data_IF_817902600364
#
_entry.id   IF_817902600364
#
_cell.length_a   1.000
_cell.length_b   1.000
_cell.length_c   1.000
_cell.angle_alpha   90.00
_cell.angle_beta   90.00
_cell.angle_gamma   90.00
#
_symmetry.space_group_name_H-M   'P 1'
#
loop_
_entity.id
_entity.type
_entity.pdbx_description
1 polymer ?
#
# COMPACT_ATOMS: atom_id res chain seq x y z
N UNK A 1 -7.61 -3.81 34.43
CA UNK A 1 -7.13 -3.80 33.23
C UNK A 1 -6.47 -5.38 32.71
N UNK A 2 -6.44 -6.00 31.48
CA UNK A 2 -6.09 -7.27 31.54
C UNK A 2 -4.65 -7.70 31.02
N UNK A 3 -3.89 -8.67 30.84
CA UNK A 3 -2.78 -8.70 30.76
C UNK A 3 -2.78 -9.38 29.37
N UNK A 4 -1.63 -9.19 28.38
CA UNK A 4 -1.44 -10.27 27.69
C UNK A 4 -2.37 -11.21 27.41
N UNK A 5 -1.29 -12.53 27.80
CA UNK A 5 -2.22 -13.79 28.24
C UNK A 5 -3.59 -13.94 28.31
N UNK A 6 -3.74 -12.86 28.98
CA UNK A 6 -5.75 -13.11 29.43
C UNK A 6 -6.55 -12.33 28.30
N UNK A 7 -6.00 -11.24 28.01
CA UNK A 7 -6.28 -10.90 26.02
C UNK A 7 -6.53 -12.11 25.08
N UNK A 8 -5.57 -12.26 24.41
CA UNK A 8 -5.28 -13.72 23.72
C UNK A 8 -5.99 -14.59 23.93
N UNK A 9 -6.03 -15.40 24.85
CA UNK A 9 -6.39 -16.67 25.35
C UNK A 9 -7.85 -16.67 25.88
N UNK A 10 -8.52 -15.57 26.83
CA UNK A 10 -9.79 -15.57 27.12
C UNK A 10 -10.86 -14.89 25.96
N UNK A 11 -10.07 -13.60 25.40
CA UNK A 11 -10.80 -13.19 24.44
C UNK A 11 -10.81 -13.67 22.74
N UNK A 12 -9.42 -12.96 22.30
CA UNK A 12 -8.94 -13.45 20.75
C UNK A 12 -9.25 -14.27 20.41
N UNK A 13 -8.65 -15.82 21.12
CA UNK A 13 -8.45 -16.99 20.35
C UNK A 13 -10.17 -17.55 20.49
N UNK A 14 -10.63 -17.46 21.59
CA UNK A 14 -11.82 -18.24 21.21
C UNK A 14 -13.21 -17.53 20.48
N UNK A 15 -13.05 -16.20 20.42
CA UNK A 15 -13.99 -15.58 19.01
C UNK A 15 -13.17 -15.73 18.31
N UNK A 16 -12.25 -15.78 17.43
CA UNK A 16 -12.06 -16.04 16.03
C UNK A 16 -12.31 -16.99 15.84
N UNK A 17 -12.10 -18.35 16.87
CA UNK A 17 -12.46 -19.78 16.53
C UNK A 17 -13.94 -20.20 16.18
N UNK A 18 -14.75 -19.21 17.43
CA UNK A 18 -16.34 -19.08 17.05
C UNK A 18 -16.56 -18.48 15.57
N UNK A 19 -16.27 -17.00 15.43
CA UNK A 19 -16.16 -16.97 13.96
C UNK A 19 -15.52 -17.42 13.14
N UNK A 20 -14.37 -18.43 12.86
CA UNK A 20 -14.28 -19.45 12.05
C UNK A 20 -15.71 -20.21 11.72
N UNK A 21 -16.17 -20.68 13.08
CA UNK A 21 -17.14 -21.98 13.13
C UNK A 21 -18.56 -21.22 11.99
N UNK A 22 -18.54 -20.44 12.63
CA UNK A 22 -20.19 -19.06 11.97
C UNK A 22 -19.78 -18.26 11.29
N UNK A 23 -19.20 -17.95 10.74
CA UNK A 23 -19.15 -16.86 9.27
C UNK A 23 -19.13 -18.14 8.57
N UNK A 24 -19.91 -17.32 7.22
CA UNK A 24 -19.90 -18.23 5.81
C UNK A 24 -18.76 -17.77 5.08
N UNK A 25 -18.47 -18.53 3.65
CA UNK A 25 -17.70 -18.83 2.92
C UNK A 25 -17.54 -17.65 2.20
N UNK A 26 -19.00 -17.36 1.61
CA UNK A 26 -19.13 -15.70 1.06
C UNK A 26 -19.49 -14.32 2.00
N UNK A 27 -19.27 -13.93 1.48
CA UNK A 27 -19.64 -12.57 2.48
C UNK A 27 -20.81 -12.03 2.38
N UNK A 28 -21.74 -12.21 3.52
CA UNK A 28 -23.30 -11.48 3.41
C UNK A 28 -23.33 -10.19 2.52
N UNK A 29 -22.25 -9.19 3.22
CA UNK A 29 -22.38 -8.09 2.42
C UNK A 29 -21.00 -7.56 1.23
N UNK A 30 -21.44 -6.92 0.90
CA UNK A 30 -20.53 -6.66 -0.27
C UNK A 30 -19.32 -5.82 0.86
N UNK A 31 -17.99 -6.71 0.94
CA UNK A 31 -16.76 -5.96 1.33
C UNK A 31 -16.85 -6.91 3.17
N UNK A 32 -18.10 -7.42 3.58
CA UNK A 32 -18.13 -7.88 4.81
C UNK A 32 -17.14 -9.35 5.57
N UNK A 33 -17.15 -9.31 6.44
CA UNK A 33 -16.27 -10.44 7.07
C UNK A 33 -16.83 -12.21 6.07
N UNK A 34 -15.92 -13.01 6.36
CA UNK A 34 -15.85 -14.07 5.34
C UNK A 34 -15.33 -14.97 6.93
N UNK A 35 -15.44 -16.40 6.70
CA UNK A 35 -14.61 -17.44 7.71
C UNK A 35 -13.07 -17.41 6.89
N UNK A 36 -12.26 -17.04 5.88
CA UNK A 36 -10.93 -16.87 5.57
C UNK A 36 -10.74 -15.81 6.15
N UNK A 37 -11.30 -14.67 5.98
CA UNK A 37 -10.64 -13.25 7.03
C UNK A 37 -10.60 -13.76 8.63
N UNK A 38 -11.55 -14.76 9.14
CA UNK A 38 -11.30 -15.02 10.66
C UNK A 38 -10.04 -15.70 10.31
N UNK A 39 -9.80 -16.51 9.88
CA UNK A 39 -9.11 -17.79 10.06
C UNK A 39 -7.14 -16.50 9.60
N UNK A 40 -7.18 -15.77 8.96
CA UNK A 40 -6.68 -14.66 8.72
C UNK A 40 -6.25 -13.88 9.96
N UNK A 41 -7.40 -13.26 10.77
CA UNK A 41 -6.81 -12.77 11.97
C UNK A 41 -6.23 -13.99 13.22
N UNK A 42 -7.07 -14.92 12.66
CA UNK A 42 -6.13 -16.06 13.36
C UNK A 42 -4.91 -16.54 13.64
N UNK A 43 -4.51 -16.52 12.91
CA UNK A 43 -3.06 -16.89 12.14
C UNK A 43 -2.56 -15.91 12.66
N UNK A 44 -2.36 -14.64 12.18
CA UNK A 44 -1.91 -13.79 12.46
C UNK A 44 -1.37 -13.52 14.41
N UNK A 45 -2.92 -13.19 14.95
CA UNK A 45 -3.09 -13.52 16.23
C UNK A 45 -2.09 -14.41 17.02
N UNK A 46 -2.07 -15.63 16.15
CA UNK A 46 -0.93 -17.05 16.99
C UNK A 46 0.42 -16.41 16.85
N UNK A 47 0.14 -16.06 15.21
CA UNK A 47 1.61 -15.42 15.18
C UNK A 47 2.39 -14.49 15.74
N UNK A 48 1.49 -13.90 16.46
CA UNK A 48 1.63 -12.44 17.34
C UNK A 48 1.72 -12.42 18.95
N UNK A 49 0.94 -13.55 19.35
CA UNK A 49 1.49 -14.31 20.65
C UNK A 49 2.38 -14.93 20.82
N UNK A 50 2.71 -15.83 19.91
CA UNK A 50 3.72 -16.75 19.87
C UNK A 50 5.60 -15.72 19.88
N UNK A 51 5.31 -14.92 18.74
CA UNK A 51 6.39 -14.03 18.78
C UNK A 51 6.72 -13.10 20.22
N UNK A 52 5.60 -12.57 21.00
CA UNK A 52 5.30 -11.95 22.16
C UNK A 52 5.86 -12.86 23.33
N UNK A 53 5.84 -14.55 23.50
CA UNK A 53 6.42 -14.77 24.38
C UNK A 53 7.56 -15.24 24.53
N UNK A 54 8.24 -15.51 23.16
CA UNK A 54 9.30 -15.50 22.76
C UNK A 54 10.69 -14.48 22.82
N UNK A 55 10.02 -13.10 22.57
CA UNK A 55 10.93 -12.11 22.83
C UNK A 55 10.46 -11.32 24.14
N UNK A 56 10.72 -11.39 25.12
CA UNK A 56 10.24 -10.64 26.02
C UNK A 56 11.22 -9.06 26.78
N UNK A 57 12.17 -9.01 25.53
CA UNK A 57 13.16 -7.80 26.05
C UNK A 57 12.67 -6.63 25.28
N UNK A 58 12.77 -5.47 25.99
CA UNK A 58 12.31 -3.96 26.02
C UNK A 58 10.96 -3.92 25.43
N UNK A 59 10.00 -5.28 25.27
CA UNK A 59 8.96 -4.26 24.79
C UNK A 59 7.93 -4.29 25.86
N UNK A 60 7.72 -3.29 26.40
CA UNK A 60 7.18 -2.87 27.36
C UNK A 60 5.20 -2.95 27.65
N UNK A 61 4.58 -4.06 28.19
CA UNK A 61 3.41 -4.41 28.29
C UNK A 61 2.69 -3.95 29.50
N UNK A 62 1.80 -3.06 29.52
CA UNK A 62 0.74 -2.83 30.34
C UNK A 62 -0.66 -3.24 30.93
N UNK A 63 -1.22 -3.89 32.22
CA UNK A 63 -0.06 -4.34 32.95
C UNK A 63 0.90 -5.15 32.55
N UNK A 64 2.40 -4.68 33.46
CA UNK A 64 3.58 -6.02 33.40
C UNK A 64 3.07 -7.63 33.59
N UNK A 65 3.05 -8.37 33.14
CA UNK A 65 3.30 -9.40 33.08
C UNK A 65 4.12 -10.36 33.05
N UNK A 66 4.42 -11.44 33.52
CA UNK A 66 5.04 -12.72 33.32
C UNK A 66 4.67 -13.31 31.77
N UNK A 67 5.94 -13.77 30.72
CA UNK A 67 5.51 -13.89 29.30
C UNK A 67 5.58 -15.79 29.41
N UNK A 68 4.61 -16.23 30.21
CA UNK A 68 4.30 -17.43 29.98
C UNK A 68 2.34 -17.57 29.73
N UNK A 69 2.47 -18.50 29.09
CA UNK A 69 1.18 -18.96 28.24
C UNK A 69 -0.04 -19.40 30.05
N UNK A 70 -1.17 -19.51 30.22
CA UNK A 70 -2.01 -20.44 30.77
C UNK A 70 -2.07 -21.29 30.65
N UNK A 71 -2.07 -21.45 29.34
CA UNK A 71 -2.45 -23.31 28.85
C UNK A 71 -1.02 -24.08 28.74
N UNK A 72 -0.04 -23.70 28.84
CA UNK A 72 1.55 -24.24 29.31
C UNK A 72 2.04 -24.62 27.86
N UNK A 73 1.25 -23.69 26.98
CA UNK A 73 2.33 -23.31 25.72
C UNK A 73 3.21 -22.59 25.07
N UNK A 74 3.99 -23.16 24.68
CA UNK A 74 5.48 -22.40 24.16
C UNK A 74 5.12 -21.61 22.50
N UNK A 75 6.14 -20.70 23.03
CA UNK A 75 6.29 -19.92 21.52
C UNK A 75 6.11 -20.62 19.68
N UNK A 76 6.98 -21.98 19.89
CA UNK A 76 6.57 -22.61 18.74
C UNK A 76 5.39 -23.61 18.58
N UNK A 77 4.65 -23.84 19.56
CA UNK A 77 3.43 -24.02 19.48
C UNK A 77 2.54 -23.18 18.89
N UNK A 78 3.04 -21.81 19.49
CA UNK A 78 1.57 -20.82 18.41
C UNK A 78 1.75 -20.47 17.40
N UNK A 79 3.53 -20.88 16.80
CA UNK A 79 3.73 -20.82 15.58
C UNK A 79 3.12 -21.91 14.60
N UNK A 80 3.57 -22.95 14.78
CA UNK A 80 2.21 -24.28 14.68
C UNK A 80 1.35 -23.64 14.29
N UNK A 81 0.19 -23.45 15.41
CA UNK A 81 -1.12 -23.12 15.14
C UNK A 81 -1.25 -22.05 13.86
N UNK A 82 -0.43 -20.99 14.18
CA UNK A 82 -0.23 -20.08 13.08
C UNK A 82 -0.49 -20.63 11.37
N UNK A 83 0.82 -21.10 11.23
CA UNK A 83 1.07 -22.14 9.84
C UNK A 83 -0.23 -23.06 9.66
N UNK A 84 -1.11 -23.81 10.81
CA UNK A 84 -1.92 -24.75 10.24
C UNK A 84 -2.82 -23.94 10.02
N UNK A 85 -3.43 -23.02 10.18
CA UNK A 85 -4.64 -21.99 10.20
C UNK A 85 -4.05 -21.61 8.66
N UNK A 86 -3.48 -20.67 8.59
CA UNK A 86 -2.79 -20.38 7.31
C UNK A 86 -3.00 -21.33 6.28
N UNK A 87 -2.68 -22.17 6.68
CA UNK A 87 -2.58 -23.21 5.26
C UNK A 87 -3.99 -23.73 5.28
N UNK A 88 -4.88 -24.18 5.83
CA UNK A 88 -6.13 -23.80 5.90
C UNK A 88 -7.03 -23.47 5.20
N UNK A 89 -6.64 -21.90 5.12
CA UNK A 89 -6.69 -20.88 4.51
C UNK A 89 -6.62 -20.44 3.52
N UNK A 90 -5.67 -21.20 2.98
CA UNK A 90 -5.00 -21.22 1.35
C UNK A 90 -5.65 -22.44 0.15
N UNK A 91 -5.89 -23.64 1.36
CA UNK A 91 -6.38 -24.93 0.52
C UNK A 91 -7.78 -24.62 0.46
N UNK A 92 -8.68 -23.68 1.47
CA UNK A 92 -10.14 -23.35 1.59
C UNK A 92 -10.26 -22.19 1.67
N UNK A 93 -9.85 -21.11 0.24
CA UNK A 93 -10.01 -19.80 -0.05
C UNK A 93 -11.37 -19.23 0.09
N UNK A 94 -12.36 -20.21 -0.17
CA UNK A 94 -13.63 -19.60 -0.45
C UNK A 94 -13.67 -19.06 -1.76
N UNK A 95 -14.36 -17.49 -2.21
CA UNK A 95 -14.26 -16.80 -3.14
C UNK A 95 -13.06 -15.72 -3.42
N UNK A 96 -12.08 -15.94 -2.41
CA UNK A 96 -10.83 -15.41 -2.49
C UNK A 96 -9.95 -16.18 -3.33
N UNK A 97 -8.87 -15.10 -3.89
CA UNK A 97 -7.12 -15.56 -4.61
C UNK A 97 -6.65 -14.57 -5.01
N UNK A 98 -5.24 -14.80 -5.45
CA UNK A 98 -4.27 -14.08 -6.25
C UNK A 98 -4.83 -13.14 -7.54
N UNK A 99 -4.43 -12.17 -7.75
CA UNK A 99 -4.13 -11.18 -8.71
C UNK A 99 -3.28 -11.91 -9.44
N UNK A 100 -3.22 -11.27 -10.86
CA UNK A 100 -2.11 -11.83 -11.82
C UNK A 100 -0.60 -11.04 -11.51
N UNK A 101 -1.15 -9.41 -11.09
CA UNK A 101 -0.16 -8.67 -10.73
C UNK A 101 -0.57 -8.33 -9.46
N UNK A 102 0.88 -7.99 -8.72
CA UNK A 102 0.81 -6.60 -7.49
C UNK A 102 0.38 -5.19 -7.72
N UNK A 103 0.15 -4.95 -8.76
CA UNK A 103 -0.12 -3.48 -9.12
C UNK A 103 -1.77 -3.83 -9.16
N UNK A 104 -2.22 -4.89 -9.75
CA UNK A 104 -3.84 -5.17 -9.77
C UNK A 104 -4.68 -5.39 -8.19
N UNK A 105 -3.82 -5.54 -7.40
CA UNK A 105 -4.71 -5.29 -5.97
C UNK A 105 -4.52 -4.08 -5.62
N UNK A 106 -4.00 -3.21 -6.02
CA UNK A 106 -4.59 -1.61 -5.19
C UNK A 106 -4.97 -0.72 -6.54
N UNK A 107 -4.97 -1.16 -8.51
CA UNK A 107 -5.65 -0.38 -8.80
C UNK A 107 -6.65 0.04 -9.26
N UNK A 108 -7.44 1.34 -9.11
CA UNK A 108 -8.73 1.69 -9.46
C UNK A 108 -9.34 0.72 -10.35
N UNK A 109 -9.07 0.43 -11.59
CA UNK A 109 -10.12 -0.62 -12.36
C UNK A 109 -10.52 -1.72 -11.65
N UNK A 110 -9.16 -2.34 -10.86
CA UNK A 110 -9.60 -4.15 -9.98
C UNK A 110 -10.23 -3.68 -8.41
N UNK A 111 -10.83 -2.30 -8.39
CA UNK A 111 -11.25 -2.38 -6.86
C UNK A 111 -12.68 -3.44 -6.78
N UNK A 112 -12.15 -3.86 -5.52
CA UNK A 112 -13.09 -4.73 -4.73
C UNK A 112 -12.65 -6.19 -5.59
N UNK A 113 -11.57 -6.46 -6.10
CA UNK A 113 -10.95 -7.93 -6.56
C UNK A 113 -11.15 -9.13 -5.79
N UNK A 114 -10.83 -9.92 -6.11
CA UNK A 114 -10.59 -11.82 -5.56
C UNK A 114 -9.50 -11.19 -4.19
N UNK A 115 -8.46 -10.31 -4.29
CA UNK A 115 -7.38 -10.58 -3.41
C UNK A 115 -7.51 -9.75 -2.32
N UNK A 116 -8.79 -8.74 -2.27
CA UNK A 116 -9.16 -8.36 -1.01
C UNK A 116 -10.11 -8.97 -0.40
N UNK A 117 -9.70 -9.65 0.80
CA UNK A 117 -10.50 -10.12 2.01
C UNK A 117 -11.58 -9.00 2.52
N UNK A 118 -10.84 -8.24 2.86
CA UNK A 118 -11.86 -7.27 4.02
C UNK A 118 -11.72 -5.62 3.35
N UNK A 119 -12.73 -5.13 3.60
CA UNK A 119 -12.83 -3.61 2.60
C UNK A 119 -13.83 -2.80 3.46
N UNK A 120 -13.71 -1.29 3.84
CA UNK A 120 -14.44 -0.75 3.90
C UNK A 120 -14.75 0.22 2.64
N UNK A 121 -16.34 0.51 2.29
CA UNK A 121 -16.88 0.97 1.08
C UNK A 121 -17.07 2.31 1.39
N UNK A 122 -16.00 3.11 0.49
CA UNK A 122 -16.03 4.65 0.41
C UNK A 122 -16.49 4.83 -1.13
N UNK A 123 -18.17 5.06 -1.16
CA UNK A 123 -18.53 5.56 -2.67
C UNK A 123 -18.70 7.34 -3.13
N UNK A 124 -18.51 7.57 -4.20
CA UNK A 124 -18.84 9.16 -4.25
C UNK A 124 -20.46 9.72 -3.89
N UNK A 125 -21.03 8.42 -3.73
CA UNK A 125 -22.17 8.85 -3.53
C UNK A 125 -22.78 9.01 -1.83
N UNK A 126 -21.75 8.00 -0.60
CA UNK A 126 -21.89 8.25 0.33
C UNK A 126 -21.49 9.89 0.85
N UNK A 127 -22.23 10.65 1.44
CA UNK A 127 -21.86 11.62 1.51
C UNK A 127 -21.08 11.88 3.26
N UNK A 128 -21.23 10.85 3.94
CA UNK A 128 -21.69 10.60 5.31
C UNK A 128 -21.19 9.25 5.88
N UNK A 129 -20.14 8.57 4.98
CA UNK A 129 -19.75 7.29 5.49
C UNK A 129 -18.73 7.10 6.46
N UNK A 130 -18.87 6.80 7.67
CA UNK A 130 -18.07 7.36 8.91
C UNK A 130 -17.79 8.69 9.47
N UNK A 131 -18.66 9.35 9.40
CA UNK A 131 -18.74 11.30 9.30
C UNK A 131 -17.48 11.34 8.74
N UNK A 132 -16.85 10.99 7.55
CA UNK A 132 -16.06 11.45 6.63
C UNK A 132 -16.13 12.16 5.65
N UNK A 133 -15.32 13.30 4.77
CA UNK A 133 -15.77 13.87 3.75
C UNK A 133 -14.69 13.09 2.69
N UNK A 134 -15.67 12.93 1.44
CA UNK A 134 -14.07 12.49 0.29
C UNK A 134 -13.68 14.12 -0.16
N UNK A 135 -14.31 14.66 -0.21
CA UNK A 135 -13.82 16.44 -0.38
C UNK A 135 -12.69 16.31 0.12
N UNK A 136 -11.92 17.06 -0.96
CA UNK A 136 -10.45 17.34 -0.67
C UNK A 136 -10.50 18.46 -0.06
N UNK A 137 -9.41 19.39 1.39
CA UNK A 137 -9.36 20.18 1.85
C UNK A 137 -8.75 20.17 3.52
N UNK A 138 -8.58 20.97 3.54
CA UNK A 138 -7.74 21.24 4.74
C UNK A 138 -8.61 21.01 6.17
N UNK A 139 -9.27 20.01 6.28
CA UNK A 139 -9.74 19.88 7.50
C UNK A 139 -10.41 17.75 6.69
N UNK A 140 -10.31 17.52 5.63
CA UNK A 140 -10.35 16.74 5.17
C UNK A 140 -10.29 15.30 5.16
N UNK A 141 -11.44 14.27 5.14
CA UNK A 141 -11.42 13.32 5.73
C UNK A 141 -10.10 12.33 5.65
N UNK A 142 -10.24 12.31 7.31
CA UNK A 142 -8.73 11.17 7.80
C UNK A 142 -9.17 9.95 7.08
N UNK A 143 -10.35 9.55 6.62
CA UNK A 143 -10.62 8.05 5.97
C UNK A 143 -9.89 8.26 5.15
N UNK A 144 -9.97 9.27 3.91
CA UNK A 144 -9.52 9.40 2.41
C UNK A 144 -7.90 9.05 2.55
N UNK A 145 -7.26 7.87 2.26
CA UNK A 145 -6.22 7.59 2.53
C UNK A 145 -5.44 7.81 0.95
N UNK A 146 -6.13 8.02 -0.10
CA UNK A 146 -6.05 9.00 -1.62
C UNK A 146 -4.72 10.02 -1.05
N UNK A 147 -5.66 11.31 -0.04
CA UNK A 147 -4.72 11.91 0.24
C UNK A 147 -3.37 12.01 0.63
N UNK A 148 -3.45 11.00 1.46
CA UNK A 148 -2.13 10.55 1.65
C UNK A 148 -0.69 9.97 0.74
N UNK A 149 -1.38 9.19 -0.24
CA UNK A 149 -0.37 9.03 -1.72
C UNK A 149 0.05 10.26 -2.26
N UNK A 150 1.64 10.73 -1.16
CA UNK A 150 1.88 11.70 -2.14
C UNK A 150 3.71 11.70 -2.65
N UNK A 151 3.46 12.09 -3.35
CA UNK A 151 4.82 11.96 -4.51
C UNK A 151 5.43 13.32 -4.80
N UNK A 152 6.50 12.98 -5.29
CA UNK A 152 7.68 13.70 -5.48
C UNK A 152 6.94 14.93 -6.62
N UNK A 153 7.55 16.35 -6.37
CA UNK A 153 6.71 17.25 -6.28
C UNK A 153 7.32 17.12 -8.52
N UNK A 154 6.56 16.52 -9.34
CA UNK A 154 7.03 16.39 -10.72
C UNK A 154 6.47 17.70 -11.16
N UNK A 155 5.51 18.67 -10.81
CA UNK A 155 4.95 19.52 -11.47
C UNK A 155 6.11 20.88 -11.31
N UNK A 156 7.26 20.34 -11.11
CA UNK A 156 8.78 21.54 -11.10
C UNK A 156 9.75 20.61 -11.97
N UNK A 157 9.50 19.71 -12.87
CA UNK A 157 9.63 19.29 -14.23
C UNK A 157 9.33 20.36 -15.13
N UNK A 158 10.44 20.87 -15.33
CA UNK A 158 11.10 22.44 -16.17
C UNK A 158 11.36 21.65 -17.74
N UNK A 159 10.79 22.68 -18.97
CA UNK A 159 10.67 22.15 -20.30
C UNK A 159 10.64 23.67 -21.13
N UNK A 160 11.40 23.79 -22.14
CA UNK A 160 10.81 24.70 -23.05
C UNK A 160 9.94 24.47 -24.23
N UNK A 161 8.98 25.38 -24.44
CA UNK A 161 8.12 25.53 -25.49
C UNK A 161 8.71 25.51 -27.09
N UNK A 162 7.97 25.89 -27.82
CA UNK A 162 8.53 25.98 -29.32
C UNK A 162 9.21 27.97 -29.19
N UNK A 163 8.23 28.39 -28.42
CA UNK A 163 8.64 29.99 -28.17
C UNK A 163 10.06 30.21 -27.62
N UNK A 164 10.18 28.91 -26.85
CA UNK A 164 11.59 29.23 -25.55
C UNK A 164 11.32 29.33 -24.14
N UNK A 165 9.70 30.07 -23.85
CA UNK A 165 9.30 30.05 -22.51
C UNK A 165 9.36 28.68 -22.04
N UNK A 166 9.92 28.88 -20.29
CA UNK A 166 10.05 27.73 -19.65
C UNK A 166 8.47 27.17 -19.32
N UNK A 167 7.88 25.82 -18.96
CA UNK A 167 6.82 25.93 -19.02
C UNK A 167 6.70 24.00 -18.21
N UNK A 168 5.49 23.72 -17.85
CA UNK A 168 5.85 22.77 -16.61
C UNK A 168 5.26 21.81 -17.54
N UNK A 169 5.60 20.87 -18.31
CA UNK A 169 4.92 19.81 -18.91
C UNK A 169 4.10 18.90 -18.58
N UNK A 170 4.72 18.41 -17.22
CA UNK A 170 3.63 17.55 -16.38
C UNK A 170 3.17 17.95 -15.27
N UNK A 171 1.62 17.56 -15.39
CA UNK A 171 0.57 18.56 -15.00
C UNK A 171 -0.14 17.52 -13.64
N UNK A 172 -0.53 18.03 -12.71
CA UNK A 172 -1.28 17.80 -11.78
C UNK A 172 -2.66 17.29 -12.02
N UNK A 173 -2.81 16.07 -12.40
CA UNK A 173 -4.46 15.57 -12.66
C UNK A 173 -4.65 14.26 -11.76
N UNK A 174 -5.85 14.05 -11.30
CA UNK A 174 -6.54 13.15 -10.43
C UNK A 174 -6.40 11.72 -10.68
N UNK A 175 -5.27 11.40 -11.23
CA UNK A 175 -4.73 9.65 -11.16
C UNK A 175 -3.84 9.48 -10.39
N UNK A 176 -4.59 7.65 -10.04
CA UNK A 176 -3.36 6.81 -9.31
C UNK A 176 -2.13 6.76 -9.19
N UNK A 177 -1.21 6.67 -10.69
CA UNK A 177 -0.30 6.83 -11.19
C UNK A 177 0.76 7.82 -10.86
N UNK A 178 0.35 8.91 -10.78
CA UNK A 178 1.38 10.22 -10.48
C UNK A 178 0.75 10.61 -8.89
N UNK A 179 -0.20 10.17 -8.12
CA UNK A 179 -0.50 10.34 -6.90
C UNK A 179 -0.63 12.20 -6.91
N UNK A 180 -0.15 12.66 -5.18
CA UNK A 180 -0.10 14.29 -4.98
C UNK A 180 1.47 15.10 -5.10
N UNK A 181 1.92 16.23 -5.98
CA UNK A 181 2.89 16.45 -6.26
C UNK A 181 3.58 16.89 -4.82
N UNK A 182 3.43 16.54 -3.76
CA UNK A 182 3.43 17.48 -2.57
C UNK A 182 4.65 17.43 -1.41
N UNK A 183 5.55 15.91 -1.91
CA UNK A 183 7.22 15.67 -1.46
C UNK A 183 7.16 15.63 -0.17
N UNK A 184 6.17 14.92 0.64
CA UNK A 184 5.79 14.80 2.25
C UNK A 184 6.40 13.21 2.54
N UNK A 185 6.58 12.07 1.47
CA UNK A 185 6.93 11.07 2.09
C UNK A 185 7.87 10.59 1.31
N UNK A 186 8.85 10.03 1.36
CA UNK A 186 9.66 8.91 0.31
C UNK A 186 10.04 7.87 0.84
N UNK A 187 9.83 6.32 0.34
CA UNK A 187 10.67 5.29 0.93
C UNK A 187 12.34 5.50 1.72
N UNK A 188 12.76 5.28 2.29
CA UNK A 188 13.90 5.20 2.70
C UNK A 188 15.06 4.55 1.32
N UNK A 189 15.95 4.57 1.38
CA UNK A 189 17.21 4.78 0.32
C UNK A 189 17.40 3.18 0.70
N UNK A 190 17.52 2.35 1.79
CA UNK A 190 17.34 1.04 1.62
C UNK A 190 16.31 0.26 0.89
N UNK A 191 15.52 1.05 0.74
CA UNK A 191 14.34 0.08 -0.02
C UNK A 191 14.37 -0.25 -1.49
N UNK A 192 15.10 0.85 -2.10
CA UNK A 192 15.50 0.47 -3.21
C UNK A 192 17.02 -0.17 -3.49
N UNK A 193 17.47 0.04 -2.73
CA UNK A 193 18.83 -0.89 -2.60
C UNK A 193 18.87 -2.42 -2.64
N UNK A 194 17.90 -2.71 -1.22
CA UNK A 194 18.18 -4.20 -0.21
C UNK A 194 17.05 -4.47 -0.35
N UNK A 195 15.83 -3.92 -0.31
CA UNK A 195 14.36 -4.57 -0.68
C UNK A 195 13.92 -5.34 -1.77
N UNK A 196 14.13 -4.16 -2.78
CA UNK A 196 13.87 -4.44 -4.46
C UNK A 196 15.03 -4.40 -4.88
N UNK A 197 16.43 -5.56 -4.79
CA UNK A 197 17.01 -5.89 -5.01
C UNK A 197 17.50 -6.43 -6.84
N UNK A 198 16.35 -7.59 -7.03
CA UNK A 198 16.39 -7.59 -8.01
C UNK A 198 14.81 -7.08 -8.86
N UNK A 199 15.11 -5.44 -9.93
CA UNK A 199 14.00 -5.25 -9.74
C UNK A 199 13.22 -5.74 -11.45
N UNK A 200 14.45 -6.00 -11.99
CA UNK A 200 13.75 -7.10 -13.09
C UNK A 200 13.06 -8.03 -13.02
N UNK A 201 12.71 -8.54 -11.93
CA UNK A 201 11.98 -9.85 -11.49
C UNK A 201 10.76 -9.65 -10.50
N UNK A 202 11.03 -8.48 -9.94
CA UNK A 202 10.09 -8.39 -8.91
C UNK A 202 9.06 -6.79 -9.24
N UNK A 203 8.15 -7.46 -9.71
CA UNK A 203 7.03 -6.61 -10.30
C UNK A 203 6.65 -5.96 -9.59
N UNK A 204 6.93 -5.70 -8.24
CA UNK A 204 6.26 -5.48 -7.14
C UNK A 204 7.31 -3.61 -7.25
N UNK A 205 8.11 -3.96 -7.23
CA UNK A 205 9.01 -2.22 -7.77
C UNK A 205 8.18 -1.47 -8.71
N UNK A 206 8.06 -1.87 -10.33
CA UNK A 206 7.55 -0.93 -11.15
C UNK A 206 5.46 -0.51 -10.41
N UNK A 207 5.23 -1.47 -9.71
CA UNK A 207 3.56 -1.61 -9.31
C UNK A 207 3.75 -0.64 -8.23
N UNK A 208 4.88 -0.45 -7.45
CA UNK A 208 5.01 0.50 -6.15
C UNK A 208 5.61 1.97 -6.60
N UNK A 209 6.72 1.74 -7.36
CA UNK A 209 6.90 3.38 -7.55
C UNK A 209 6.87 3.68 -8.48
N UNK A 210 6.78 5.26 -9.11
CA UNK A 210 6.77 6.12 -10.34
C UNK A 210 8.29 6.53 -10.38
N UNK A 211 8.59 5.82 -11.58
CA UNK A 211 10.02 6.01 -11.51
C UNK A 211 10.22 6.75 -13.08
N UNK A 212 9.43 7.03 -13.93
CA UNK A 212 9.18 7.71 -15.08
C UNK A 212 7.92 9.07 -14.88
N UNK A 213 8.35 9.74 -15.35
CA UNK A 213 7.51 11.46 -15.49
C UNK A 213 7.50 11.42 -16.95
N UNK A 214 6.14 11.16 -17.49
CA UNK A 214 5.59 11.79 -19.05
C UNK A 214 5.07 13.11 -19.20
N UNK A 215 5.15 13.73 -20.32
CA UNK A 215 4.28 14.62 -20.74
C UNK A 215 2.84 14.34 -20.94
N UNK A 216 2.15 15.44 -19.76
CA UNK A 216 0.82 15.27 -20.17
C UNK A 216 -0.46 16.46 -20.45
N UNK A 217 0.21 17.71 -21.27
CA UNK A 217 -0.42 18.99 -21.14
C UNK A 217 -0.97 18.63 -21.17
N UNK A 218 -1.38 18.17 -22.67
CA UNK A 218 -2.96 18.15 -23.19
C UNK A 218 -4.49 17.80 -22.54
N UNK A 219 -4.41 17.25 -20.83
CA UNK A 219 -5.33 17.52 -19.96
C UNK A 219 -5.27 19.04 -19.38
N UNK A 220 -4.40 19.83 -19.84
CA UNK A 220 -4.58 21.20 -19.49
C UNK A 220 -4.95 22.11 -20.37
N UNK A 221 -5.40 21.48 -21.56
CA UNK A 221 -5.71 22.47 -23.06
C UNK A 221 -4.39 22.73 -23.77
N UNK A 222 -3.23 22.35 -23.24
CA UNK A 222 -2.31 22.66 -24.71
C UNK A 222 -1.91 21.86 -25.49
N UNK A 223 -1.69 22.45 -26.87
CA UNK A 223 -1.67 22.27 -27.78
C UNK A 223 -0.26 21.43 -28.81
N UNK A 224 0.84 21.64 -27.52
CA UNK A 224 2.07 22.14 -28.20
C UNK A 224 2.26 20.18 -28.76
N UNK A 225 2.81 20.29 -29.65
CA UNK A 225 3.28 18.74 -30.53
C UNK A 225 4.66 18.45 -29.51
N UNK A 226 5.40 19.08 -29.08
CA UNK A 226 6.88 18.97 -28.54
C UNK A 226 6.69 19.56 -27.80
N UNK A 227 7.80 19.52 -26.58
CA UNK A 227 8.56 20.40 -25.97
C UNK A 227 10.46 19.77 -25.59
N UNK A 228 10.89 21.10 -25.27
CA UNK A 228 12.48 20.59 -25.32
C UNK A 228 12.88 20.25 -23.79
N UNK A 229 12.94 19.35 -23.75
CA UNK A 229 13.84 18.88 -22.00
C UNK A 229 15.16 19.68 -22.05
N UNK A 230 15.70 19.42 -20.68
CA UNK A 230 16.69 19.82 -20.22
C UNK A 230 18.07 19.91 -20.80
N UNK A 231 18.22 18.33 -21.83
CA UNK A 231 19.08 18.19 -22.42
C UNK A 231 18.96 19.00 -24.01
N UNK A 232 17.83 19.68 -23.94
CA UNK A 232 17.56 20.07 -25.60
C UNK A 232 17.11 18.77 -26.33
N UNK A 233 16.90 18.02 -25.69
CA UNK A 233 15.99 16.98 -26.51
C UNK A 233 14.05 17.43 -26.89
N UNK A 234 13.80 17.04 -27.84
CA UNK A 234 12.41 17.40 -27.90
C UNK A 234 11.76 16.36 -27.99
N UNK A 235 10.85 16.35 -27.22
CA UNK A 235 10.10 15.30 -26.07
C UNK A 235 7.94 15.23 -26.93
N UNK A 236 7.62 14.48 -27.65
CA UNK A 236 6.67 14.25 -27.66
C UNK A 236 5.56 13.96 -26.42
N UNK A 237 4.13 14.78 -26.29
CA UNK A 237 3.40 14.50 -25.27
C UNK A 237 3.30 12.48 -24.84
N UNK A 238 3.30 11.94 -23.53
CA UNK A 238 3.20 10.60 -23.54
C UNK A 238 4.57 10.40 -23.57
N UNK A 239 5.81 10.43 -23.85
CA UNK A 239 7.14 10.52 -23.84
C UNK A 239 7.81 10.67 -22.40
N UNK A 240 9.01 10.01 -22.04
CA UNK A 240 9.57 9.85 -20.71
C UNK A 240 10.76 11.64 -20.94
N UNK A 241 9.75 12.32 -20.06
CA UNK A 241 10.43 13.72 -19.56
C UNK A 241 11.50 13.79 -18.43
N UNK A 242 11.30 12.59 -17.46
CA UNK A 242 12.18 12.45 -16.26
C UNK A 242 11.79 11.00 -15.76
N UNK A 243 13.68 10.18 -15.49
CA UNK A 243 13.48 8.92 -15.31
C UNK A 243 14.49 8.75 -13.89
N UNK A 244 13.74 8.32 -12.75
CA UNK A 244 14.24 8.14 -12.01
C UNK A 244 15.48 6.45 -12.21
N UNK A 245 16.82 6.45 -12.17
CA UNK A 245 17.94 5.80 -12.48
C UNK A 245 17.92 4.96 -11.12
N UNK A 246 18.16 3.51 -11.13
CA UNK A 246 19.28 2.88 -9.82
C UNK A 246 20.66 3.65 -9.89
N UNK A 247 20.52 3.90 -8.50
CA UNK A 247 21.28 4.63 -7.76
C UNK A 247 23.09 4.12 -8.59
N UNK A 248 23.29 2.96 -9.53
CA UNK A 248 24.33 2.61 -9.81
C UNK A 248 24.50 2.39 -11.40
N UNK A 249 23.64 3.17 -11.81
CA UNK A 249 23.09 3.30 -13.21
C UNK A 249 24.16 4.64 -13.90
N UNK A 250 25.29 3.58 -14.83
CA UNK A 250 26.37 4.43 -15.75
C UNK A 250 25.50 6.13 -16.39
N UNK A 251 24.24 5.67 -16.52
CA UNK A 251 23.50 6.64 -17.64
C UNK A 251 22.93 7.86 -16.67
N UNK A 252 22.86 8.08 -15.36
CA UNK A 252 22.44 9.23 -14.67
C UNK A 252 23.23 10.25 -14.91
N UNK A 253 22.13 11.30 -15.55
CA UNK A 253 22.64 12.45 -15.62
C UNK A 253 21.33 13.07 -14.85
N UNK A 254 22.28 13.89 -13.72
CA UNK A 254 21.66 15.12 -12.54
C UNK A 254 21.48 16.43 -13.38
N UNK A 255 20.34 16.72 -13.85
CA UNK A 255 19.86 18.19 -14.06
C UNK A 255 20.98 19.15 -13.35
N UNK A 256 21.26 19.98 -14.12
CA UNK A 256 22.21 21.88 -13.39
C UNK A 256 21.01 21.86 -12.33
N UNK A 257 21.88 21.51 -11.00
CA UNK A 257 21.37 22.29 -9.31
C UNK A 257 20.00 21.60 -8.89
N UNK A 258 19.89 20.18 -9.62
CA UNK A 258 19.02 19.13 -8.87
C UNK A 258 20.40 18.28 -7.87
N UNK A 259 20.69 18.77 -6.48
CA UNK A 259 21.70 17.62 -5.65
C UNK A 259 20.54 16.71 -5.10
#
# INVERSE_FOLDING_TARGET
RNTVPEVYTKAVFPDLKTAITNLPDNPRVTGGVTKTVARLYLSKAYLTYGWWLENPNNIPTYPECDRTDPDGHDAAWYYQQAYDIATEAIDNPGPYGLMESFYQVNAGPYDRNKEILLYADHTQEDEYYNGGSLSYGSGGAPDNFAGWMMNWNYTDIQAKDKDGNTISPVIRVAEQAYGRPWTRMAPPHGVFTKTFKDKTKDSRYDGTFTTVYRGNWSTNGKDWTTVSGANGIAVAEGEPLLTFLPEDDPNIQYPDGAG
#
